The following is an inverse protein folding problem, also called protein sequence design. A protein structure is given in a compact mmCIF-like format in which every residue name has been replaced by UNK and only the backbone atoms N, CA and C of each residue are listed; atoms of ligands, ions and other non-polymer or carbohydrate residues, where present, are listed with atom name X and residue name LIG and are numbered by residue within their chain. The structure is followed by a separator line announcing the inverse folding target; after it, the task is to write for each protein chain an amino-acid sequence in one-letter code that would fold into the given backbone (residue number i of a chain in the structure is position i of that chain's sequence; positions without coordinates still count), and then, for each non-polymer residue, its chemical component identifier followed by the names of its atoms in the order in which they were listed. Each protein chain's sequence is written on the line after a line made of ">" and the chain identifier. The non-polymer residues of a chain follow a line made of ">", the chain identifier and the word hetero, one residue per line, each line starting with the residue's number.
data_IF_058368209905
#
_entry.id   IF_058368209905
#
_cell.length_a   1.000
_cell.length_b   1.000
_cell.length_c   1.000
_cell.angle_alpha   90.00
_cell.angle_beta   90.00
_cell.angle_gamma   90.00
#
_symmetry.space_group_name_H-M   'P 1'
#
loop_
_entity.id
_entity.type
_entity.pdbx_description
1 polymer ?
#
# COMPACT_ATOMS: atom_id res chain seq x y z
N UNK A 1 41.68 -48.25 17.49
CA UNK A 1 40.98 -49.22 16.60
C UNK A 1 39.85 -48.70 16.60
N UNK A 2 39.59 -47.67 15.40
CA UNK A 2 38.68 -46.83 14.90
C UNK A 2 37.79 -48.22 14.26
N UNK A 3 36.33 -47.59 14.80
CA UNK A 3 35.05 -48.63 13.31
C UNK A 3 34.03 -47.17 13.65
N UNK A 4 34.41 -46.33 13.05
CA UNK A 4 33.56 -45.24 12.61
C UNK A 4 32.45 -46.22 11.32
N UNK A 5 31.31 -46.32 11.65
CA UNK A 5 29.98 -46.53 10.84
C UNK A 5 30.00 -45.70 9.97
N UNK A 6 30.14 -45.89 8.47
CA UNK A 6 30.30 -44.50 7.22
C UNK A 6 28.87 -44.42 6.92
N UNK A 7 27.98 -45.37 7.43
CA UNK A 7 26.67 -45.21 6.58
C UNK A 7 25.33 -44.45 7.32
N UNK A 8 25.40 -43.54 8.03
CA UNK A 8 24.32 -42.69 8.48
C UNK A 8 23.94 -41.74 7.81
N UNK A 9 24.49 -41.18 6.63
CA UNK A 9 23.95 -40.34 5.66
C UNK A 9 23.55 -40.51 4.88
N UNK A 10 22.31 -39.79 4.35
CA UNK A 10 21.40 -39.60 3.16
C UNK A 10 20.16 -40.20 2.99
N UNK A 11 19.25 -40.26 4.17
CA UNK A 11 18.05 -40.64 3.78
C UNK A 11 17.15 -39.40 4.67
N UNK A 12 16.60 -38.51 4.26
CA UNK A 12 16.06 -38.08 3.58
C UNK A 12 15.53 -36.48 3.40
N UNK A 13 16.20 -36.01 2.39
CA UNK A 13 15.82 -34.42 2.04
C UNK A 13 15.18 -34.10 0.95
N UNK A 14 14.54 -34.67 0.39
CA UNK A 14 13.73 -34.38 -1.08
C UNK A 14 13.79 -32.83 -1.14
N UNK A 15 13.67 -32.77 -2.30
CA UNK A 15 13.76 -31.22 -2.61
C UNK A 15 12.52 -30.88 -2.66
N UNK A 16 12.19 -30.35 -1.60
CA UNK A 16 10.77 -29.47 -1.07
C UNK A 16 10.52 -28.86 -2.73
N UNK A 17 9.28 -29.67 -3.40
CA UNK A 17 8.97 -29.28 -4.65
C UNK A 17 9.27 -27.17 -4.48
N UNK A 18 9.35 -26.53 -5.61
CA UNK A 18 9.68 -25.21 -5.64
C UNK A 18 7.79 -24.70 -5.39
N UNK A 19 8.17 -23.98 -4.18
CA UNK A 19 6.13 -23.52 -3.77
C UNK A 19 6.21 -22.47 -5.20
N UNK A 20 5.23 -23.13 -5.97
CA UNK A 20 4.88 -22.26 -7.12
C UNK A 20 3.60 -21.08 -6.65
N UNK A 21 3.95 -20.05 -6.85
CA UNK A 21 2.76 -19.03 -6.54
C UNK A 21 1.80 -18.86 -7.68
N UNK A 22 0.65 -18.61 -7.75
CA UNK A 22 -0.30 -18.46 -8.54
C UNK A 22 -1.55 -18.44 -7.53
N UNK A 23 -2.67 -17.86 -8.52
CA UNK A 23 -4.00 -17.67 -8.05
C UNK A 23 -4.57 -19.30 -7.48
N UNK A 24 -4.26 -20.09 -8.37
CA UNK A 24 -4.81 -21.80 -8.19
C UNK A 24 -4.15 -22.29 -6.55
N UNK A 25 -2.74 -22.01 -6.46
CA UNK A 25 -1.80 -22.35 -5.40
C UNK A 25 -2.72 -21.59 -4.06
N UNK A 26 -2.90 -20.12 -3.59
CA UNK A 26 -3.23 -19.25 -2.97
C UNK A 26 -4.60 -19.96 -2.85
N UNK A 27 -5.87 -20.00 -3.58
CA UNK A 27 -7.23 -20.37 -3.55
C UNK A 27 -6.75 -22.09 -2.98
N UNK A 28 -6.18 -22.71 -3.22
CA UNK A 28 -6.50 -24.38 -2.56
C UNK A 28 -5.68 -24.05 -0.89
N UNK A 29 -4.92 -23.29 -0.46
CA UNK A 29 -4.18 -22.99 0.76
C UNK A 29 -5.20 -22.40 1.76
N UNK A 30 -5.86 -21.25 0.74
CA UNK A 30 -6.79 -20.88 2.16
C UNK A 30 -8.39 -21.80 1.95
N UNK A 31 -8.40 -22.29 1.15
CA UNK A 31 -9.72 -23.64 0.94
C UNK A 31 -9.12 -24.67 2.12
N UNK A 32 -8.01 -24.88 1.76
CA UNK A 32 -7.94 -26.07 3.51
C UNK A 32 -7.37 -25.16 4.92
N UNK A 33 -6.68 -24.21 4.53
CA UNK A 33 -7.10 -23.63 6.07
C UNK A 33 -8.26 -23.42 6.54
N UNK A 34 -9.19 -22.66 5.78
CA UNK A 34 -10.25 -22.29 6.47
C UNK A 34 -11.09 -23.81 6.56
N UNK A 35 -11.19 -24.53 5.51
CA UNK A 35 -12.12 -25.79 5.64
C UNK A 35 -11.47 -26.60 6.86
N UNK A 36 -10.67 -26.98 7.78
CA UNK A 36 -9.66 -27.82 8.35
C UNK A 36 -9.59 -26.91 9.75
N UNK A 37 -10.02 -25.86 9.86
CA UNK A 37 -10.08 -24.38 10.91
C UNK A 37 -11.12 -24.84 11.57
N UNK A 38 -11.79 -24.30 10.43
CA UNK A 38 -13.93 -23.95 11.14
C UNK A 38 -14.68 -25.22 10.76
N UNK A 39 -15.62 -25.09 11.74
CA UNK A 39 -17.24 -26.00 11.24
C UNK A 39 -17.81 -25.33 9.69
N UNK A 40 -18.34 -25.67 9.02
CA UNK A 40 -19.28 -24.48 7.92
C UNK A 40 -20.49 -23.60 8.19
N UNK A 41 -20.89 -23.71 9.76
CA UNK A 41 -21.77 -22.59 10.51
C UNK A 41 -20.81 -21.38 10.67
N UNK A 42 -19.62 -22.02 10.79
CA UNK A 42 -18.49 -20.96 11.60
C UNK A 42 -18.19 -20.06 10.67
N UNK A 43 -17.83 -20.48 9.41
CA UNK A 43 -17.17 -20.03 8.50
C UNK A 43 -18.24 -19.12 7.95
N UNK A 44 -19.70 -19.19 8.07
CA UNK A 44 -20.88 -17.89 7.69
C UNK A 44 -20.50 -16.63 8.59
N UNK A 45 -19.86 -16.72 10.00
CA UNK A 45 -19.89 -15.75 10.57
C UNK A 45 -17.75 -15.53 10.65
N UNK A 46 -17.45 -16.29 9.90
CA UNK A 46 -15.72 -16.04 10.13
C UNK A 46 -15.82 -14.97 8.81
N UNK A 47 -16.25 -15.48 7.91
CA UNK A 47 -16.15 -15.11 6.36
C UNK A 47 -16.73 -13.81 6.20
N UNK A 48 -18.62 -13.21 7.12
CA UNK A 48 -19.35 -12.18 6.89
C UNK A 48 -18.62 -10.78 8.42
N UNK A 49 -18.55 -11.65 9.48
CA UNK A 49 -18.64 -11.14 10.30
C UNK A 49 -16.91 -10.77 10.64
N UNK A 50 -16.49 -11.82 11.27
CA UNK A 50 -14.97 -11.16 11.06
C UNK A 50 -13.79 -10.73 10.00
N UNK A 51 -13.66 -11.56 8.84
CA UNK A 51 -13.49 -10.94 8.00
C UNK A 51 -14.19 -9.76 7.40
N UNK A 52 -15.25 -9.87 7.50
CA UNK A 52 -16.19 -8.74 6.22
C UNK A 52 -15.98 -8.56 5.02
N UNK A 53 -16.35 -9.85 4.60
CA UNK A 53 -16.13 -9.99 3.50
C UNK A 53 -17.75 -10.43 2.47
N UNK A 54 -17.95 -9.51 1.48
CA UNK A 54 -18.98 -9.40 0.81
C UNK A 54 -19.24 -10.78 0.24
N UNK A 55 -20.77 -11.40 0.38
CA UNK A 55 -21.21 -12.57 -0.77
C UNK A 55 -21.11 -11.71 -2.59
N UNK A 56 -20.46 -12.51 -3.33
CA UNK A 56 -20.44 -12.42 -4.64
C UNK A 56 -21.41 -12.81 -5.72
N UNK A 57 -21.77 -14.24 -5.08
CA UNK A 57 -22.76 -14.70 -5.63
C UNK A 57 -24.34 -14.35 -5.94
N UNK A 58 -24.70 -14.13 -7.26
CA UNK A 58 -26.40 -13.73 -7.19
C UNK A 58 -27.26 -15.01 -6.54
N UNK A 59 -28.01 -14.33 -6.47
CA UNK A 59 -29.52 -15.42 -6.45
C UNK A 59 -29.31 -17.13 -5.46
N UNK A 60 -27.66 -16.33 -4.37
CA UNK A 60 -27.64 -17.25 -3.54
C UNK A 60 -27.88 -16.53 -2.14
N UNK A 61 -27.74 -17.68 -0.96
CA UNK A 61 -27.19 -16.83 0.83
C UNK A 61 -26.03 -18.02 0.89
N UNK A 62 -25.04 -17.33 1.87
CA UNK A 62 -24.23 -18.15 2.44
C UNK A 62 -25.03 -18.79 3.47
N UNK A 63 -26.18 -19.15 3.34
CA UNK A 63 -27.02 -20.29 4.61
C UNK A 63 -27.46 -21.17 4.03
N UNK A 64 -27.38 -20.94 2.69
CA UNK A 64 -28.16 -21.62 1.57
C UNK A 64 -27.75 -23.29 1.99
N UNK A 65 -27.93 -24.70 2.65
CA UNK A 65 -27.85 -25.63 2.97
C UNK A 65 -27.19 -26.93 1.77
N UNK A 66 -27.55 -26.35 0.59
CA UNK A 66 -26.74 -27.26 -0.36
C UNK A 66 -24.95 -26.94 -0.12
N UNK A 67 -24.97 -25.98 0.09
CA UNK A 67 -23.24 -25.64 0.12
C UNK A 67 -22.65 -26.43 0.64
N UNK A 68 -21.50 -26.69 0.55
CA UNK A 68 -20.28 -27.61 0.98
C UNK A 68 -19.27 -26.27 1.74
N UNK A 69 -18.66 -26.61 2.57
CA UNK A 69 -17.58 -25.76 3.09
C UNK A 69 -16.39 -24.91 2.27
N UNK A 70 -15.98 -25.19 0.89
CA UNK A 70 -15.74 -25.09 0.03
C UNK A 70 -16.65 -24.28 -1.01
N UNK A 71 -17.62 -24.35 -1.35
CA UNK A 71 -18.40 -23.55 -1.87
C UNK A 71 -18.73 -22.24 -1.40
N UNK A 72 -19.02 -22.17 -0.20
CA UNK A 72 -18.78 -20.77 0.61
C UNK A 72 -17.61 -20.07 0.77
N UNK A 73 -16.82 -20.65 1.13
CA UNK A 73 -15.86 -19.65 0.64
C UNK A 73 -15.04 -19.31 -0.67
N UNK A 74 -15.54 -19.88 -1.89
CA UNK A 74 -15.56 -19.90 -3.37
C UNK A 74 -16.71 -18.81 -3.60
N UNK A 75 -17.74 -18.75 -2.91
CA UNK A 75 -18.90 -17.66 -3.21
C UNK A 75 -18.46 -16.52 -2.77
N UNK A 76 -17.54 -16.52 -1.21
CA UNK A 76 -16.97 -15.14 -1.05
C UNK A 76 -15.85 -14.54 -1.56
N UNK A 77 -15.18 -15.41 -2.35
CA UNK A 77 -13.97 -14.94 -3.06
C UNK A 77 -14.03 -15.47 -4.81
N UNK A 78 -15.25 -15.35 -5.33
CA UNK A 78 -15.42 -15.80 -6.81
C UNK A 78 -14.92 -14.66 -7.45
N UNK A 79 -14.73 -15.46 -8.37
CA UNK A 79 -13.79 -14.17 -9.38
C UNK A 79 -12.58 -13.09 -8.99
N UNK A 80 -12.04 -13.93 -7.88
CA UNK A 80 -10.57 -12.95 -7.39
C UNK A 80 -9.45 -13.24 -8.00
N UNK A 81 -8.83 -12.36 -7.98
CA UNK A 81 -7.44 -12.48 -8.94
C UNK A 81 -6.20 -12.92 -7.66
N UNK A 82 -4.81 -13.00 -8.29
CA UNK A 82 -3.85 -13.54 -7.41
C UNK A 82 -4.00 -12.01 -5.87
N UNK A 83 -3.20 -10.69 -6.40
CA UNK A 83 -3.42 -10.26 -5.31
C UNK A 83 -4.67 -10.03 -4.23
N UNK A 84 -5.28 -9.89 -4.40
CA UNK A 84 -7.13 -10.25 -3.58
C UNK A 84 -6.80 -11.25 -3.20
N UNK A 85 -6.20 -12.53 -3.62
CA UNK A 85 -6.26 -13.69 -3.05
C UNK A 85 -4.77 -13.76 -2.04
N UNK A 86 -3.93 -13.07 -2.01
CA UNK A 86 -3.04 -13.26 -1.42
C UNK A 86 -3.19 -12.11 0.04
N UNK A 87 -3.90 -11.06 -0.27
CA UNK A 87 -4.71 -10.09 0.98
C UNK A 87 -5.03 -10.98 1.76
N UNK A 88 -6.16 -11.84 1.35
CA UNK A 88 -6.84 -12.72 2.29
C UNK A 88 -5.95 -13.87 3.44
N UNK A 89 -5.45 -14.33 2.43
CA UNK A 89 -4.09 -15.32 3.13
C UNK A 89 -3.25 -14.64 4.06
N UNK A 90 -2.86 -13.26 3.95
CA UNK A 90 -2.33 -12.91 4.91
C UNK A 90 -2.95 -12.52 6.19
N UNK A 91 -4.87 -11.92 5.83
CA UNK A 91 -5.33 -11.73 7.23
C UNK A 91 -6.12 -12.82 7.53
N UNK A 92 -5.91 -14.12 7.10
CA UNK A 92 -6.32 -15.25 8.06
C UNK A 92 -4.87 -15.53 8.77
N UNK A 93 -4.04 -15.75 8.21
CA UNK A 93 -2.34 -15.73 9.10
C UNK A 93 -2.45 -14.84 10.61
N UNK A 94 -2.70 -13.57 10.35
CA UNK A 94 -2.90 -12.64 11.17
C UNK A 94 -4.41 -12.60 12.46
N UNK A 95 -5.17 -12.55 11.68
CA UNK A 95 -6.63 -12.59 12.28
C UNK A 95 -7.10 -13.89 12.92
N UNK A 96 -7.11 -15.00 12.10
CA UNK A 96 -7.61 -16.25 12.84
C UNK A 96 -6.57 -17.01 12.99
N UNK A 97 -6.92 -18.22 13.98
CA UNK A 97 -6.48 -19.41 14.54
C UNK A 97 -6.39 -20.14 13.63
N UNK A 98 -5.09 -20.23 12.34
CA UNK A 98 -4.72 -21.48 11.82
C UNK A 98 -3.27 -21.88 12.75
N UNK A 99 -3.12 -23.24 12.79
CA UNK A 99 -1.95 -23.83 13.15
C UNK A 99 -1.66 -24.89 12.66
N UNK A 100 -0.27 -24.95 12.57
CA UNK A 100 0.25 -26.28 12.12
C UNK A 100 0.72 -26.00 10.89
N UNK A 101 0.86 -26.98 9.99
CA UNK A 101 0.78 -27.52 8.35
C UNK A 101 0.38 -26.41 7.74
N UNK A 102 -1.02 -25.96 8.04
CA UNK A 102 -1.64 -25.13 6.95
C UNK A 102 -1.18 -23.60 7.49
N UNK A 103 -1.05 -23.41 8.52
CA UNK A 103 -0.06 -22.24 8.86
C UNK A 103 1.17 -22.13 7.75
N UNK A 104 2.05 -22.85 8.05
CA UNK A 104 3.55 -22.79 7.39
C UNK A 104 2.85 -22.98 6.03
N UNK A 105 2.12 -23.71 5.18
CA UNK A 105 1.65 -23.48 3.87
C UNK A 105 1.46 -22.71 3.53
N UNK A 106 0.44 -21.69 3.97
CA UNK A 106 0.41 -20.38 3.92
C UNK A 106 1.52 -19.58 3.92
N UNK A 107 2.08 -19.03 4.90
CA UNK A 107 3.46 -18.57 5.42
C UNK A 107 4.76 -19.27 3.84
N UNK A 108 4.52 -19.80 3.57
CA UNK A 108 4.95 -20.84 2.32
C UNK A 108 5.25 -20.01 0.60
N UNK A 109 3.92 -19.98 0.89
CA UNK A 109 3.51 -19.04 0.17
C UNK A 109 2.94 -17.60 -0.21
N UNK A 110 3.16 -16.92 1.05
CA UNK A 110 3.33 -15.72 1.13
C UNK A 110 4.77 -15.53 1.24
N UNK A 111 5.44 -15.90 1.48
CA UNK A 111 7.05 -15.72 1.89
C UNK A 111 7.62 -15.61 0.01
N UNK A 112 7.41 -17.13 -0.84
CA UNK A 112 7.50 -17.04 -2.01
C UNK A 112 7.04 -15.52 -3.05
N UNK A 113 5.76 -15.90 -2.84
CA UNK A 113 5.17 -14.82 -3.43
C UNK A 113 5.72 -13.09 -3.09
N UNK A 114 6.51 -13.51 -1.69
CA UNK A 114 6.56 -12.16 -1.00
C UNK A 114 8.47 -12.19 -1.39
N UNK A 115 9.17 -12.96 -2.02
CA UNK A 115 10.25 -13.14 -2.57
C UNK A 115 10.73 -12.51 -3.81
N UNK A 116 9.29 -11.85 -4.44
CA UNK A 116 9.35 -10.42 -5.06
C UNK A 116 9.47 -9.38 -5.07
N UNK A 117 9.79 -9.09 -3.76
CA UNK A 117 9.87 -7.84 -3.37
C UNK A 117 8.55 -6.78 -2.81
N UNK A 118 8.97 -5.82 -2.21
CA UNK A 118 8.36 -5.03 -1.88
C UNK A 118 8.65 -4.51 0.39
N UNK A 119 7.64 -3.69 0.60
CA UNK A 119 7.95 -3.14 2.28
C UNK A 119 7.63 -4.26 2.95
N UNK A 120 8.72 -4.77 4.17
CA UNK A 120 8.52 -5.43 4.90
C UNK A 120 7.52 -5.86 5.87
N UNK A 121 6.70 -4.72 6.06
CA UNK A 121 5.48 -4.24 7.33
C UNK A 121 4.65 -3.65 6.90
N UNK A 122 3.47 -3.75 7.43
CA UNK A 122 2.10 -3.07 6.85
C UNK A 122 2.53 -1.48 6.89
N UNK A 123 1.66 -0.82 6.08
CA UNK A 123 1.51 0.70 6.66
C UNK A 123 0.45 1.29 7.78
N UNK A 124 0.95 1.53 8.75
CA UNK A 124 0.37 2.08 9.93
C UNK A 124 -0.12 3.17 10.11
N UNK A 125 0.52 4.71 9.18
CA UNK A 125 0.29 5.98 9.13
C UNK A 125 0.42 6.24 7.87
N UNK A 126 -0.52 7.21 7.09
CA UNK A 126 -0.87 7.86 5.99
C UNK A 126 -1.38 9.21 6.48
N UNK A 127 -0.22 10.35 6.67
CA UNK A 127 -0.26 11.55 6.55
C UNK A 127 0.42 12.13 5.06
N UNK A 128 -0.49 13.07 4.12
CA UNK A 128 -0.68 13.61 3.06
C UNK A 128 -1.24 14.78 3.07
N UNK A 129 -1.54 14.93 1.46
CA UNK A 129 -1.99 16.20 1.13
C UNK A 129 -1.38 17.45 1.70
N UNK A 130 -0.27 17.54 2.23
CA UNK A 130 -0.01 19.00 3.25
C UNK A 130 0.49 19.83 2.16
N UNK A 131 -0.46 20.92 2.33
CA UNK A 131 -0.56 22.34 1.69
C UNK A 131 -0.17 23.83 2.53
N UNK A 132 0.54 23.55 3.97
CA UNK A 132 1.35 24.48 4.01
C UNK A 132 3.13 23.81 5.34
N UNK A 133 2.64 24.89 6.52
CA UNK A 133 3.67 24.73 7.24
C UNK A 133 3.52 23.39 7.62
N UNK A 134 4.76 22.40 7.90
CA UNK A 134 4.73 21.00 8.60
C UNK A 134 4.23 20.90 10.15
N UNK A 135 3.21 20.03 10.12
CA UNK A 135 2.43 19.52 10.94
C UNK A 135 3.31 18.87 11.93
N UNK A 136 2.91 19.75 13.34
CA UNK A 136 3.50 19.21 14.52
C UNK A 136 2.87 18.19 15.06
N UNK A 137 3.52 17.03 15.17
CA UNK A 137 2.49 15.40 15.78
C UNK A 137 2.99 15.07 17.32
N UNK A 138 2.62 14.59 17.99
CA UNK A 138 3.20 13.90 19.61
C UNK A 138 2.15 12.45 18.77
N UNK A 139 2.73 11.60 19.97
CA UNK A 139 2.48 10.15 19.88
C UNK A 139 1.55 10.16 20.80
N UNK A 140 0.39 10.21 21.51
CA UNK A 140 -0.63 10.58 22.26
C UNK A 140 -0.28 8.96 22.93
N UNK A 141 -0.50 8.00 22.28
CA UNK A 141 -0.07 6.63 22.61
C UNK A 141 1.18 6.08 21.79
N UNK A 142 1.93 5.86 22.05
CA UNK A 142 3.39 5.24 22.24
C UNK A 142 3.22 3.70 20.99
N UNK A 143 2.63 2.77 22.19
CA UNK A 143 2.75 1.72 22.02
C UNK A 143 1.68 1.64 20.95
N UNK A 144 0.45 1.82 20.59
CA UNK A 144 -0.45 1.39 19.75
C UNK A 144 0.00 2.36 18.63
N UNK A 145 0.68 3.75 18.36
CA UNK A 145 1.02 4.10 17.30
C UNK A 145 0.03 4.90 17.17
N UNK A 146 -0.13 5.61 18.03
CA UNK A 146 -1.67 6.84 18.07
C UNK A 146 -1.11 8.53 17.98
N UNK A 147 -1.10 8.67 16.86
CA UNK A 147 -0.67 10.39 16.12
C UNK A 147 -1.85 11.21 16.69
N UNK A 148 -1.29 12.31 16.78
CA UNK A 148 -1.71 13.33 17.42
C UNK A 148 -1.69 14.67 16.53
N UNK A 149 -2.18 15.62 15.22
CA UNK A 149 -1.28 16.76 15.29
C UNK A 149 -1.68 17.97 16.05
N UNK A 150 -0.87 18.46 17.06
CA UNK A 150 -0.72 19.29 17.81
C UNK A 150 -1.18 20.94 17.52
N UNK A 151 -0.47 21.17 16.01
CA UNK A 151 -0.30 21.98 15.14
C UNK A 151 -0.25 22.11 13.54
N UNK A 152 -1.04 22.98 12.77
CA UNK A 152 -1.08 22.88 11.43
C UNK A 152 -1.66 21.56 10.87
N UNK A 153 -2.66 21.60 11.87
CA UNK A 153 -3.55 20.00 11.04
C UNK A 153 -4.11 20.33 10.41
N UNK A 154 -4.25 21.42 9.34
CA UNK A 154 -5.39 22.00 8.89
C UNK A 154 -5.25 22.05 7.47
N UNK A 155 -3.65 21.71 7.29
CA UNK A 155 -2.86 22.08 6.12
C UNK A 155 -1.88 20.47 5.96
N UNK A 156 -2.78 19.60 6.44
CA UNK A 156 -2.81 18.00 5.90
C UNK A 156 -3.87 17.17 6.50
N UNK A 157 -3.78 15.77 5.78
CA UNK A 157 -4.97 14.65 5.81
C UNK A 157 -4.00 13.55 7.08
N UNK A 158 -4.89 13.25 7.60
CA UNK A 158 -4.59 11.77 8.36
C UNK A 158 -5.63 11.12 7.66
N UNK A 159 -4.84 10.14 6.94
CA UNK A 159 -6.15 8.74 7.34
C UNK A 159 -6.34 7.78 8.19
N UNK A 160 -6.99 7.61 9.49
CA UNK A 160 -7.36 7.47 10.59
C UNK A 160 -7.67 6.14 10.54
N UNK A 161 -8.14 5.81 9.35
CA UNK A 161 -8.50 3.88 9.32
C UNK A 161 -7.39 2.64 9.17
N UNK A 162 -7.66 1.49 9.39
CA UNK A 162 -6.70 0.68 9.01
C UNK A 162 -6.74 0.70 7.23
N UNK A 163 -5.49 0.59 6.78
CA UNK A 163 -4.86 0.48 5.68
C UNK A 163 -4.80 -0.93 5.13
N UNK A 164 -6.10 -1.07 4.13
CA UNK A 164 -6.32 -2.64 3.65
C UNK A 164 -5.05 -2.97 2.86
N UNK A 165 -5.22 -4.63 3.08
CA UNK A 165 -3.72 -4.98 3.12
C UNK A 165 -3.74 -5.16 1.41
N UNK A 166 -4.86 -4.99 0.62
CA UNK A 166 -4.91 -4.85 -0.73
C UNK A 166 -4.97 -3.97 -1.36
N UNK A 167 -4.53 -2.53 -0.49
CA UNK A 167 -4.03 -1.48 -1.40
C UNK A 167 -5.43 -0.58 -0.75
N UNK A 168 -4.82 0.98 -0.83
CA UNK A 168 -6.10 1.67 -0.55
C UNK A 168 -6.95 2.65 -2.15
N UNK A 169 -7.69 1.76 -2.46
CA UNK A 169 -8.36 2.18 -3.18
C UNK A 169 -9.04 3.88 -3.41
N UNK A 170 -9.05 4.14 -4.68
CA UNK A 170 -10.27 5.92 -4.43
C UNK A 170 -11.38 5.84 -3.93
N UNK A 171 -12.27 4.55 -4.24
CA UNK A 171 -13.21 4.19 -3.51
C UNK A 171 -13.45 4.27 -1.92
N UNK A 172 -12.37 4.09 -1.62
CA UNK A 172 -12.09 3.61 -0.17
C UNK A 172 -11.79 4.88 0.52
N UNK A 173 -11.15 6.08 -0.12
CA UNK A 173 -10.85 7.23 -0.16
C UNK A 173 -11.86 8.32 0.19
N UNK A 174 -12.71 8.10 -1.24
CA UNK A 174 -13.89 8.83 -0.97
C UNK A 174 -14.89 8.29 -0.02
N UNK A 175 -15.31 7.04 0.41
CA UNK A 175 -16.27 6.64 1.69
C UNK A 175 -15.23 7.12 2.88
N UNK A 176 -14.13 7.34 3.07
CA UNK A 176 -13.67 7.99 4.13
C UNK A 176 -13.48 9.28 4.20
N UNK A 177 -13.38 9.83 2.63
CA UNK A 177 -13.90 11.55 3.31
C UNK A 177 -15.28 12.27 3.39
N UNK A 178 -16.02 11.08 2.90
CA UNK A 178 -17.54 10.94 2.79
C UNK A 178 -17.74 10.99 4.52
N UNK A 179 -17.32 10.51 5.14
CA UNK A 179 -17.54 10.21 6.52
C UNK A 179 -16.74 10.97 7.69
N UNK A 180 -15.67 11.71 7.38
CA UNK A 180 -14.67 12.67 7.67
C UNK A 180 -15.79 14.18 7.64
N UNK A 181 -16.08 14.41 6.47
CA UNK A 181 -16.51 15.32 6.55
C UNK A 181 -18.48 15.48 6.59
N UNK A 182 -18.53 14.51 7.06
CA UNK A 182 -20.32 14.39 7.35
C UNK A 182 -21.39 14.74 6.15
N UNK A 183 -20.56 14.46 4.56
CA UNK A 183 -21.37 14.18 3.94
C UNK A 183 -22.97 13.50 3.76
N UNK A 184 -24.25 13.64 3.18
CA UNK A 184 -25.41 12.57 3.03
C UNK A 184 -25.12 11.51 2.70
N UNK A 185 -25.40 10.52 3.14
CA UNK A 185 -25.37 9.00 2.15
C UNK A 185 -26.42 9.06 0.93
N UNK A 186 -27.05 9.77 0.57
CA UNK A 186 -27.67 10.71 -0.45
C UNK A 186 -26.71 11.23 -1.77
N UNK A 187 -25.84 11.71 -1.38
CA UNK A 187 -24.24 12.43 -2.27
C UNK A 187 -24.28 11.25 -3.06
N UNK A 188 -23.86 11.12 -4.06
CA UNK A 188 -23.43 10.39 -5.31
C UNK A 188 -21.83 10.58 -4.78
N UNK A 189 -20.96 9.31 -4.97
CA UNK A 189 -19.60 8.96 -4.62
C UNK A 189 -19.06 9.66 -5.56
N UNK A 190 -19.13 10.44 -6.69
CA UNK A 190 -18.84 11.09 -7.77
C UNK A 190 -18.70 12.88 -7.45
N UNK A 191 -19.61 13.17 -6.57
CA UNK A 191 -19.43 14.68 -6.41
C UNK A 191 -18.36 14.57 -4.94
N UNK A 192 -18.71 13.67 -4.12
CA UNK A 192 -18.07 13.59 -3.03
C UNK A 192 -16.31 13.27 -3.11
N UNK A 193 -16.17 12.43 -4.34
CA UNK A 193 -14.51 12.67 -5.00
C UNK A 193 -14.20 13.70 -5.91
N UNK A 194 -14.70 14.62 -6.57
CA UNK A 194 -14.85 16.16 -6.60
C UNK A 194 -14.42 16.67 -5.64
N UNK A 195 -15.20 16.95 -4.45
CA UNK A 195 -14.09 17.35 -3.62
C UNK A 195 -12.79 17.18 -2.91
N UNK A 196 -13.02 15.62 -2.72
CA UNK A 196 -11.84 15.26 -2.32
C UNK A 196 -10.77 15.37 -3.21
N UNK A 197 -10.72 14.89 -4.59
CA UNK A 197 -9.80 15.57 -5.89
C UNK A 197 -9.58 16.83 -5.64
N UNK A 198 -10.71 17.75 -5.39
CA UNK A 198 -10.54 19.24 -5.22
C UNK A 198 -9.05 19.38 -4.16
N UNK A 199 -9.31 18.89 -3.06
CA UNK A 199 -8.68 18.70 -1.28
C UNK A 199 -7.29 18.45 -1.95
N UNK A 200 -7.10 17.10 -2.77
CA UNK A 200 -5.82 16.46 -2.92
C UNK A 200 -5.45 17.62 -4.08
N UNK A 201 -5.37 17.98 -5.23
CA UNK A 201 -5.01 19.00 -6.26
C UNK A 201 -4.54 20.23 -4.95
N UNK A 202 -5.24 21.08 -4.24
CA UNK A 202 -4.67 22.13 -3.72
C UNK A 202 -3.14 21.84 -2.55
N UNK A 203 -2.85 20.45 -2.86
CA UNK A 203 -1.47 20.20 -2.16
C UNK A 203 -0.26 20.50 -3.17
N UNK A 204 -1.11 20.49 -4.37
CA UNK A 204 0.39 20.55 -5.12
C UNK A 204 0.87 21.88 -5.84
N UNK A 205 0.05 23.19 -5.20
CA UNK A 205 0.00 24.31 -5.46
C UNK A 205 0.24 24.79 -7.02
N UNK A 206 0.61 25.63 -6.87
CA UNK A 206 0.84 26.13 -8.61
C UNK A 206 2.10 25.23 -9.39
N UNK A 207 2.36 24.13 -9.31
CA UNK A 207 3.64 23.14 -9.55
C UNK A 207 2.87 22.64 -11.07
N UNK A 208 2.97 22.75 -12.19
CA UNK A 208 2.19 22.57 -13.38
C UNK A 208 3.01 21.25 -13.94
N UNK A 209 4.10 20.92 -13.72
CA UNK A 209 4.63 19.54 -13.51
C UNK A 209 3.84 18.56 -12.81
N UNK A 210 3.68 18.54 -11.25
CA UNK A 210 3.02 17.79 -10.82
C UNK A 210 1.62 17.67 -10.68
N UNK A 211 0.79 18.85 -11.19
CA UNK A 211 -0.45 19.01 -11.51
C UNK A 211 -0.08 18.33 -13.27
N UNK A 212 0.25 17.87 -13.77
CA UNK A 212 0.19 17.24 -14.65
C UNK A 212 0.27 15.62 -14.54
N UNK A 213 0.92 15.24 -13.96
CA UNK A 213 0.84 13.91 -13.18
C UNK A 213 -0.43 13.66 -12.64
N UNK A 214 -0.50 14.64 -11.97
CA UNK A 214 -1.76 14.37 -10.85
C UNK A 214 -3.08 14.03 -11.78
N UNK A 215 -3.67 15.05 -12.54
CA UNK A 215 -4.33 15.03 -13.74
C UNK A 215 -4.26 13.94 -14.76
N UNK A 216 -3.34 13.46 -15.12
CA UNK A 216 -2.88 12.24 -16.00
C UNK A 216 -3.47 11.18 -15.27
N UNK A 217 -3.04 11.41 -13.98
CA UNK A 217 -3.91 9.55 -13.18
C UNK A 217 -5.26 10.15 -12.81
N UNK A 218 -5.90 10.86 -12.18
CA UNK A 218 -6.90 11.72 -12.79
C UNK A 218 -8.23 11.45 -13.64
N UNK A 219 -7.53 11.22 -14.36
CA UNK A 219 -8.08 11.28 -15.87
C UNK A 219 -8.44 9.85 -15.84
N UNK A 220 -8.35 8.36 -14.92
CA UNK A 220 -8.18 7.45 -15.12
C UNK A 220 -9.78 6.84 -14.06
N UNK A 221 -9.67 7.49 -13.28
CA UNK A 221 -11.09 7.84 -12.46
C UNK A 221 -12.63 8.11 -12.65
N UNK A 222 -12.12 8.23 -14.69
CA UNK A 222 -13.74 7.99 -15.44
C UNK A 222 -13.89 6.49 -15.51
N UNK A 223 -13.58 5.75 -15.38
CA UNK A 223 -13.54 4.39 -15.78
C UNK A 223 -14.25 3.87 -14.59
N UNK A 224 -14.03 4.31 -13.17
CA UNK A 224 -14.37 3.48 -12.24
C UNK A 224 -13.33 4.01 -10.81
N UNK A 225 -14.10 3.85 -9.97
CA UNK A 225 -12.97 4.10 -8.42
C UNK A 225 -12.39 3.28 -7.37
N UNK A 226 -12.91 1.72 -8.10
CA UNK A 226 -12.16 0.80 -7.63
C UNK A 226 -10.70 0.52 -8.48
N UNK A 227 -9.67 1.30 -8.29
CA UNK A 227 -8.42 1.29 -9.12
C UNK A 227 -7.72 2.48 -7.37
N UNK A 228 -6.41 1.98 -7.58
CA UNK A 228 -5.40 2.20 -6.49
C UNK A 228 -5.69 4.20 -6.82
N UNK A 229 -5.69 5.07 -5.29
CA UNK A 229 -5.64 6.10 -4.94
C UNK A 229 -4.10 6.64 -5.37
N UNK A 230 -4.28 8.01 -6.48
CA UNK A 230 -2.78 8.38 -6.07
C UNK A 230 -2.53 9.29 -5.22
N UNK A 231 -2.16 9.64 -4.32
CA UNK A 231 -1.95 10.01 -3.09
C UNK A 231 -0.65 10.96 -3.14
N UNK A 232 -1.19 12.59 -2.90
CA UNK A 232 -0.25 13.86 -3.54
C UNK A 232 0.57 14.08 -1.96
N UNK A 233 1.90 14.75 -2.18
CA UNK A 233 2.41 15.51 -0.98
C UNK A 233 2.86 14.65 0.32
N UNK A 234 2.89 13.29 0.14
CA UNK A 234 3.20 12.41 1.52
C UNK A 234 4.54 12.10 2.71
N UNK A 235 4.22 12.58 3.71
CA UNK A 235 5.28 12.23 4.42
C UNK A 235 5.16 11.15 4.60
N UNK A 236 6.57 10.25 4.42
CA UNK A 236 7.23 9.34 4.65
C UNK A 236 8.36 8.74 5.51
N UNK A 237 8.74 9.89 5.81
CA UNK A 237 9.67 10.21 7.06
C UNK A 237 9.53 11.56 7.99
N UNK A 238 9.68 11.35 9.27
CA UNK A 238 9.21 12.30 9.86
C UNK A 238 10.05 12.82 10.79
N UNK A 239 10.52 13.79 10.75
CA UNK A 239 11.53 13.87 11.75
C UNK A 239 10.64 15.63 12.66
N UNK A 240 10.49 15.01 14.26
CA UNK A 240 9.57 16.13 14.82
C UNK A 240 10.65 17.31 15.44
N UNK A 241 11.83 16.97 14.89
CA UNK A 241 12.60 18.34 15.32
C UNK A 241 13.21 18.92 14.38
N UNK A 242 12.86 20.25 14.40
CA UNK A 242 13.39 20.84 12.73
C UNK A 242 15.20 21.26 13.17
N UNK A 243 15.72 21.96 11.68
CA UNK A 243 17.06 21.88 12.28
C UNK A 243 17.40 22.95 12.96
N UNK A 244 16.42 24.24 12.99
CA UNK A 244 16.61 25.49 14.08
C UNK A 244 16.62 24.81 15.36
N UNK A 245 15.56 23.83 15.74
CA UNK A 245 15.48 23.36 17.20
C UNK A 245 16.76 22.69 17.63
N UNK A 246 17.40 21.80 17.08
CA UNK A 246 18.51 20.79 16.73
C UNK A 246 19.65 22.07 17.08
N UNK A 247 19.98 23.09 16.44
CA UNK A 247 20.75 24.03 16.54
C UNK A 247 21.18 24.41 18.07
N UNK A 248 19.69 24.92 18.42
CA UNK A 248 19.07 25.96 19.81
C UNK A 248 19.33 24.74 20.70
N UNK A 249 19.39 23.47 20.49
CA UNK A 249 19.39 22.29 21.67
C UNK A 249 20.51 21.70 21.70
N UNK A 250 22.01 21.70 20.98
CA UNK A 250 22.87 21.77 20.90
C UNK A 250 23.05 19.94 20.60
N UNK A 251 22.29 19.91 19.80
CA UNK A 251 22.16 18.43 19.04
C UNK A 251 22.81 18.26 17.88
N UNK A 252 23.50 17.49 17.56
CA UNK A 252 24.31 17.06 16.58
C UNK A 252 23.66 16.50 15.73
N UNK A 253 23.76 16.75 14.00
CA UNK A 253 22.63 15.96 12.80
C UNK A 253 22.25 16.52 12.27
N UNK A 254 22.28 16.55 11.27
CA UNK A 254 20.63 16.92 10.04
C UNK A 254 19.74 16.66 10.55
N UNK A 255 17.80 17.05 10.31
CA UNK A 255 16.90 16.62 9.96
C UNK A 255 16.73 15.56 9.08
N UNK A 256 15.78 14.55 8.83
CA UNK A 256 16.01 13.68 7.99
C UNK A 256 15.65 14.27 6.82
N UNK A 257 16.84 14.00 5.62
CA UNK A 257 16.21 15.05 3.89
C UNK A 257 15.40 13.73 3.54
N UNK A 258 14.69 14.52 2.46
CA UNK A 258 13.05 14.09 1.97
C UNK A 258 12.06 13.68 2.74
N UNK A 259 11.34 14.32 3.68
CA UNK A 259 10.58 14.04 4.71
C UNK A 259 9.28 13.52 3.98
N UNK A 260 8.80 14.77 2.68
CA UNK A 260 7.77 14.55 1.85
C UNK A 260 8.11 13.88 0.41
N UNK A 261 7.70 13.14 0.16
CA UNK A 261 7.42 12.80 -1.48
C UNK A 261 6.50 13.31 -1.99
N UNK A 262 6.68 13.61 -3.41
CA UNK A 262 5.65 13.67 -4.38
C UNK A 262 4.14 13.15 -4.56
N UNK A 263 4.37 11.75 -4.74
CA UNK A 263 3.28 10.79 -4.98
C UNK A 263 3.00 9.34 -4.46
N UNK A 264 2.67 8.71 -3.66
CA UNK A 264 2.36 7.58 -3.13
C UNK A 264 1.43 6.95 -4.04
N UNK A 265 1.54 5.79 -4.27
CA UNK A 265 0.18 4.64 -4.62
C UNK A 265 0.20 3.17 -3.71
N UNK A 266 -0.41 2.74 -2.85
CA UNK A 266 -0.61 1.36 -2.22
C UNK A 266 -1.32 0.45 -3.21
N UNK A 267 -0.35 -0.04 -3.79
CA UNK A 267 -1.18 -1.47 -4.14
C UNK A 267 -1.40 -2.87 -3.77
N UNK A 268 -0.56 -2.73 -2.31
CA UNK A 268 -1.22 -3.36 -1.12
C UNK A 268 -0.04 -3.00 -0.29
N UNK A 269 -0.48 -3.92 1.02
CA UNK A 269 0.31 -3.85 1.95
C UNK A 269 1.74 -3.58 2.55
N UNK A 270 2.29 -4.50 0.85
CA UNK A 270 3.59 -4.29 0.65
C UNK A 270 4.34 -3.65 -0.81
N UNK A 271 3.24 -3.50 -1.81
CA UNK A 271 3.98 -2.64 -2.83
C UNK A 271 3.32 -1.30 -2.96
N UNK A 272 4.34 -0.56 -2.81
CA UNK A 272 4.22 1.16 -2.67
C UNK A 272 5.07 1.82 -3.39
N UNK A 273 4.51 2.65 -4.52
CA UNK A 273 5.31 3.33 -5.45
C UNK A 273 5.08 4.43 -5.04
N UNK A 274 6.23 5.51 -4.96
CA UNK A 274 6.70 6.51 -4.94
C UNK A 274 6.76 7.19 -5.86
N UNK A 275 6.22 8.34 -6.44
CA UNK A 275 6.50 9.08 -7.86
C UNK A 275 6.65 10.41 -7.21
N UNK A 276 8.07 10.60 -8.14
CA UNK A 276 8.95 11.78 -7.67
C UNK A 276 8.93 13.16 -9.13
N UNK A 277 8.89 14.07 -9.25
CA UNK A 277 8.63 15.13 -10.10
C UNK A 277 10.39 15.92 -10.16
N UNK A 278 11.26 15.22 -10.64
CA UNK A 278 12.43 16.17 -10.04
C UNK A 278 12.55 17.46 -11.14
N UNK A 279 12.51 18.05 -10.98
CA UNK A 279 13.10 19.99 -10.91
C UNK A 279 14.52 19.94 -10.42
N UNK A 280 14.43 21.12 -11.21
CA UNK A 280 16.50 21.49 -11.14
C UNK A 280 16.61 21.79 -9.37
N UNK A 281 15.60 22.38 -8.71
CA UNK A 281 15.41 22.70 -7.69
C UNK A 281 15.70 21.16 -6.76
N UNK A 282 16.04 20.04 -6.82
CA UNK A 282 16.39 18.84 -6.69
C UNK A 282 18.10 18.23 -7.00
N UNK A 283 18.61 19.15 -7.51
CA UNK A 283 20.28 18.45 -8.48
C UNK A 283 20.86 20.18 -8.38
N UNK A 284 20.31 21.14 -8.19
CA UNK A 284 20.96 22.07 -8.66
C UNK A 284 20.63 23.25 -7.61
N UNK A 285 22.01 24.10 -7.22
CA UNK A 285 22.21 25.18 -6.48
C UNK A 285 21.82 26.66 -7.32
N UNK A 286 20.50 27.05 -7.69
CA UNK A 286 19.97 27.88 -8.88
C UNK A 286 19.40 27.49 -9.98
N UNK A 287 20.63 27.87 -10.90
CA UNK A 287 20.97 27.58 -12.06
C UNK A 287 21.81 26.56 -12.50
N UNK A 288 23.07 26.50 -11.55
CA UNK A 288 23.85 25.49 -11.52
C UNK A 288 24.03 24.43 -11.07
N UNK A 289 23.85 23.39 -11.91
CA UNK A 289 23.88 21.45 -11.35
C UNK A 289 24.76 21.23 -10.39
N UNK A 290 24.04 20.76 -9.23
CA UNK A 290 25.26 20.11 -8.40
C UNK A 290 25.38 18.58 -7.77
N UNK A 291 26.44 18.09 -7.96
CA UNK A 291 26.94 16.93 -8.20
C UNK A 291 26.64 16.19 -6.88
N UNK A 292 26.97 16.87 -5.44
CA UNK A 292 26.46 16.69 -4.47
C UNK A 292 25.12 16.74 -4.42
N UNK A 293 23.98 17.44 -4.60
CA UNK A 293 22.55 17.45 -4.18
C UNK A 293 21.95 16.22 -5.28
N UNK A 294 22.70 15.41 -6.51
CA UNK A 294 21.79 14.70 -7.37
C UNK A 294 22.94 13.96 -6.57
N UNK A 295 23.84 13.25 -5.87
CA UNK A 295 24.51 12.17 -5.05
C UNK A 295 23.44 11.79 -3.97
N UNK A 296 23.07 13.14 -3.39
CA UNK A 296 22.08 12.77 -2.59
C UNK A 296 20.44 12.12 -2.70
N UNK A 297 19.95 12.88 -4.19
CA UNK A 297 18.61 12.37 -4.48
C UNK A 297 19.52 10.77 -4.95
N UNK A 298 20.13 9.90 -5.57
CA UNK A 298 20.48 9.00 -5.46
C UNK A 298 20.47 8.06 -4.47
N UNK A 299 20.58 8.54 -3.27
CA UNK A 299 20.90 7.80 -2.27
C UNK A 299 19.69 7.97 -1.42
N UNK A 300 18.91 8.94 -1.43
CA UNK A 300 17.55 8.30 -0.96
C UNK A 300 16.77 7.55 -1.97
N UNK A 301 16.65 7.82 -2.96
CA UNK A 301 16.01 6.49 -4.03
C UNK A 301 16.73 5.42 -3.78
N UNK A 302 17.80 4.80 -3.55
CA UNK A 302 18.20 3.68 -3.18
C UNK A 302 18.00 3.15 -1.45
N UNK A 303 18.15 3.93 -0.88
CA UNK A 303 17.11 3.83 0.62
C UNK A 303 15.85 3.31 0.59
N UNK A 304 15.04 4.26 -0.42
CA UNK A 304 13.49 3.38 -0.60
C UNK A 304 13.57 2.31 -1.39
N UNK A 305 14.28 2.45 -2.09
CA UNK A 305 14.05 0.93 -3.03
C UNK A 305 15.07 0.17 -1.69
N UNK A 306 15.72 0.00 -1.61
CA UNK A 306 16.41 -1.07 -0.25
C UNK A 306 15.05 -1.50 0.95
N UNK A 307 14.95 -0.63 0.92
CA UNK A 307 13.50 -0.78 2.21
C UNK A 307 12.12 -1.39 1.10
N UNK A 308 12.27 -1.62 0.14
CA UNK A 308 10.69 -2.39 -0.72
C UNK A 308 10.06 -1.34 -1.23
N UNK A 309 10.16 -0.45 -1.17
CA UNK A 309 9.84 0.76 -2.53
C UNK A 309 9.87 0.57 -3.76
N UNK A 310 9.06 1.01 -4.76
CA UNK A 310 9.46 0.99 -5.90
C UNK A 310 9.15 2.69 -6.37
N UNK A 311 10.44 3.06 -6.92
CA UNK A 311 10.41 4.44 -7.15
C UNK A 311 10.44 4.81 -8.83
N UNK A 312 10.04 5.59 -8.74
CA UNK A 312 9.46 6.25 -10.54
C UNK A 312 9.84 7.91 -9.81
N UNK A 313 11.05 7.87 -11.11
CA UNK A 313 11.19 9.79 -11.25
C UNK A 313 10.95 10.24 -12.83
N UNK A 314 10.23 11.44 -12.11
CA UNK A 314 9.89 11.91 -13.93
C UNK A 314 10.75 13.62 -13.96
N UNK A 315 11.38 13.39 -14.84
CA UNK A 315 11.80 14.47 -15.15
C UNK A 315 11.08 16.01 -15.33
N UNK A 316 11.20 16.94 -14.98
CA UNK A 316 10.42 18.16 -15.18
C UNK A 316 10.60 18.68 -16.77
N UNK A 317 11.29 18.59 -17.13
CA UNK A 317 11.68 18.46 -18.92
C UNK A 317 11.03 17.48 -19.31
N UNK A 318 10.35 16.40 -18.74
CA UNK A 318 9.57 15.82 -20.03
C UNK A 318 8.18 15.82 -19.87
N UNK A 319 7.94 16.09 -18.75
CA UNK A 319 6.66 16.23 -18.24
C UNK A 319 5.92 17.57 -18.86
N UNK A 320 7.45 18.67 -19.71
CA UNK A 320 6.70 19.78 -20.26
C UNK A 320 6.66 19.79 -21.63
N UNK A 321 6.63 18.21 -22.23
CA UNK A 321 6.02 18.30 -23.93
C UNK A 321 4.56 18.04 -23.68
N UNK A 322 4.64 18.52 -25.42
CA UNK A 322 3.29 18.12 -25.26
C UNK A 322 2.52 16.78 -25.39
N UNK A 323 3.50 15.68 -25.67
CA UNK A 323 2.79 14.18 -25.42
C UNK A 323 3.11 13.75 -24.40
N UNK A 324 3.43 14.51 -22.64
CA UNK A 324 3.35 14.26 -21.92
C UNK A 324 2.24 13.32 -21.07
N UNK A 325 1.17 13.65 -20.98
CA UNK A 325 -0.11 13.30 -20.97
C UNK A 325 -0.17 11.81 -21.36
N UNK A 326 0.60 11.20 -22.84
CA UNK A 326 -0.15 10.56 -23.50
C UNK A 326 1.17 9.43 -22.67
N UNK A 327 2.25 10.14 -22.71
CA UNK A 327 3.37 8.99 -22.02
C UNK A 327 3.20 8.43 -20.96
N UNK A 328 2.16 9.93 -19.59
CA UNK A 328 2.15 9.17 -18.13
C UNK A 328 1.06 8.34 -18.77
N UNK A 329 0.29 8.70 -19.42
CA UNK A 329 -0.86 7.11 -19.50
C UNK A 329 -0.66 5.75 -19.77
N UNK A 330 0.19 5.78 -20.78
CA UNK A 330 1.22 4.52 -20.77
C UNK A 330 2.07 3.55 -19.62
N UNK A 331 2.54 4.82 -19.00
CA UNK A 331 3.26 4.50 -17.67
C UNK A 331 2.52 3.95 -16.74
N UNK A 332 1.53 4.40 -16.50
CA UNK A 332 0.51 3.93 -15.74
C UNK A 332 -0.26 2.85 -15.93
N UNK A 333 -0.56 2.38 -17.62
CA UNK A 333 -0.87 1.31 -17.70
C UNK A 333 -0.06 0.19 -17.54
N UNK A 334 1.10 0.04 -17.74
CA UNK A 334 2.62 -0.45 -17.66
C UNK A 334 3.00 -1.00 -16.00
N UNK A 335 2.88 0.18 -15.05
CA UNK A 335 2.45 -0.12 -14.08
C UNK A 335 1.33 -0.92 -13.22
N UNK A 336 0.13 -0.52 -13.83
CA UNK A 336 -0.97 -1.22 -13.40
C UNK A 336 -0.65 -3.10 -13.51
N UNK A 337 0.51 -3.01 -14.95
CA UNK A 337 0.15 -4.61 -15.28
C UNK A 337 0.73 -4.96 -14.51
N UNK A 338 2.02 -4.05 -14.12
CA UNK A 338 3.50 -4.71 -13.40
C UNK A 338 3.10 -5.06 -12.02
N UNK A 339 1.94 -4.74 -11.34
CA UNK A 339 1.56 -4.60 -10.32
C UNK A 339 0.54 -5.38 -9.73
N UNK A 340 -0.28 -5.90 -10.74
CA UNK A 340 -1.74 -7.44 -11.13
C UNK A 340 -0.60 -8.62 -10.30
#
# INVERSE_FOLDING_TARGET
>A
MNSFNFFEGVLADAPKVPVKVSSRSFRSAIEEALIHSYTRRDLEVVLDEELKLPWLLADSQPTDTDFTKRAVIQGYTHGWDLPRLVALARRITTELEVTGTLLEDLEALLNEYDRGGGVGSPAKNLIFAANGPKPDLVLRDALNNDIEIVRNAEFCLIFDQPIPADGLSYSTLIEWWRKRQGFDDAVPARDIGLDLHQRLRASLDDNPVELQVFDAYAARYKDGFDIPALIPQVYLHFDPATQRARQTSGQSGSPLARQRMDFLILFSSRHRVVLEVDGKQHYANGDTASPALYSEMVAEDRRLRLAGYEVYRFGGAELMRDDAGTMLAEFFDQLTERMR
#
